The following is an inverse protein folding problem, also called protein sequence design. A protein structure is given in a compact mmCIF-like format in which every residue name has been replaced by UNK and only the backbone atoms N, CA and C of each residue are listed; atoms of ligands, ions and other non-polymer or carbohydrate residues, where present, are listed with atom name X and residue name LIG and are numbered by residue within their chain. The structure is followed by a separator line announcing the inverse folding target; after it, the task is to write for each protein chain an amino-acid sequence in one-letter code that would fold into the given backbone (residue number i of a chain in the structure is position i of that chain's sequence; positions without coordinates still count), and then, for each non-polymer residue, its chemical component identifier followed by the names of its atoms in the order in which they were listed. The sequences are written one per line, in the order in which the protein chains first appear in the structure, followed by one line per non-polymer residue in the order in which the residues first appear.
data_IF_108000749327
#
_entry.id   IF_108000749327
#
_cell.length_a   1.000
_cell.length_b   1.000
_cell.length_c   1.000
_cell.angle_alpha   90.00
_cell.angle_beta   90.00
_cell.angle_gamma   90.00
#
_symmetry.space_group_name_H-M   'P 1'
#
loop_
_entity.id
_entity.type
_entity.pdbx_description
1 polymer ?
#
# COMPACT_ATOMS: atom_id res chain seq x y z
N UNK A 1 -42.04 -13.57 72.13
CA UNK A 1 -40.87 -14.09 70.96
C UNK A 1 -41.75 -12.53 70.13
N UNK A 2 -40.77 -11.31 69.72
CA UNK A 2 -41.31 -10.27 68.78
C UNK A 2 -40.18 -10.21 68.13
N UNK A 3 -40.20 -10.53 66.49
CA UNK A 3 -39.82 -10.77 65.68
C UNK A 3 -39.63 -9.34 65.20
N UNK A 4 -38.65 -8.78 64.98
CA UNK A 4 -38.26 -7.38 64.11
C UNK A 4 -38.01 -7.70 62.59
N UNK A 5 -38.52 -7.22 61.90
CA UNK A 5 -38.43 -7.19 60.18
C UNK A 5 -37.62 -5.56 59.89
N UNK A 6 -36.37 -5.77 59.55
CA UNK A 6 -35.84 -4.60 58.56
C UNK A 6 -35.59 -4.89 57.32
N UNK A 7 -36.15 -3.27 56.66
CA UNK A 7 -36.52 -2.88 55.57
C UNK A 7 -35.25 -2.75 55.00
N UNK A 8 -34.58 -2.95 53.76
CA UNK A 8 -33.78 -3.02 53.00
C UNK A 8 -34.39 -1.79 52.14
N UNK A 9 -34.09 -0.66 51.76
CA UNK A 9 -34.27 0.47 50.85
C UNK A 9 -32.83 0.29 49.82
N UNK A 10 -33.17 -0.44 48.91
CA UNK A 10 -32.20 -0.62 47.17
C UNK A 10 -32.86 0.81 46.71
N UNK A 11 -31.39 1.39 46.29
CA UNK A 11 -31.20 2.62 45.92
C UNK A 11 -30.64 2.42 44.21
N UNK A 12 -31.18 2.31 43.53
CA UNK A 12 -30.89 1.88 42.15
C UNK A 12 -30.43 3.24 41.50
N UNK A 13 -29.10 3.73 41.36
CA UNK A 13 -28.23 5.04 41.02
C UNK A 13 -28.47 4.99 39.71
N UNK A 14 -29.18 4.85 38.61
CA UNK A 14 -28.87 5.47 37.04
C UNK A 14 -27.86 6.62 36.92
N UNK A 15 -26.90 5.60 36.43
CA UNK A 15 -25.80 7.19 35.91
C UNK A 15 -26.78 6.89 34.36
N UNK A 16 -26.69 8.41 34.28
CA UNK A 16 -26.76 8.60 32.62
C UNK A 16 -25.35 8.93 32.40
N UNK A 17 -24.97 8.09 31.53
CA UNK A 17 -23.42 8.36 30.77
C UNK A 17 -24.19 9.22 29.71
N UNK A 18 -23.12 10.37 29.60
CA UNK A 18 -23.57 10.81 28.63
C UNK A 18 -22.87 10.79 27.74
N UNK A 19 -23.44 10.29 26.70
CA UNK A 19 -22.48 9.86 24.88
C UNK A 19 -22.11 11.18 24.61
N UNK A 20 -20.70 11.40 24.87
CA UNK A 20 -20.50 13.05 23.94
C UNK A 20 -19.97 11.77 22.69
N UNK A 21 -21.21 12.64 21.57
CA UNK A 21 -21.20 12.25 20.31
C UNK A 21 -20.04 13.47 19.58
N UNK A 22 -18.87 13.19 19.59
CA UNK A 22 -18.28 14.18 19.40
C UNK A 22 -18.56 14.31 17.34
N UNK A 23 -18.93 15.61 17.05
CA UNK A 23 -19.21 15.44 15.50
C UNK A 23 -18.02 15.41 14.56
N UNK A 24 -17.99 14.12 13.97
CA UNK A 24 -16.94 13.46 13.09
C UNK A 24 -17.22 14.42 12.10
N UNK A 25 -16.81 15.80 11.76
CA UNK A 25 -16.55 16.01 10.46
C UNK A 25 -15.71 15.24 9.41
N UNK A 26 -16.53 14.61 8.27
CA UNK A 26 -16.07 13.54 7.62
C UNK A 26 -15.16 14.35 6.72
N UNK A 27 -13.58 14.51 6.54
CA UNK A 27 -12.63 14.93 5.62
C UNK A 27 -13.49 14.22 4.01
N UNK A 28 -14.35 15.35 3.52
CA UNK A 28 -14.97 15.31 1.84
C UNK A 28 -13.36 15.18 1.23
N UNK A 29 -13.34 13.87 0.76
CA UNK A 29 -11.73 13.76 -0.15
C UNK A 29 -12.50 14.55 -1.13
N UNK A 30 -11.72 15.42 -2.08
CA UNK A 30 -11.46 15.26 -3.43
C UNK A 30 -11.85 14.49 -4.74
N UNK A 31 -12.79 14.83 -5.43
CA UNK A 31 -13.40 13.66 -6.52
C UNK A 31 -12.08 13.31 -7.52
N UNK A 32 -11.04 14.12 -7.61
CA UNK A 32 -9.29 14.10 -8.43
C UNK A 32 -8.53 14.05 -7.78
N UNK A 33 -7.48 13.74 -7.48
CA UNK A 33 -5.95 13.56 -7.26
C UNK A 33 -4.97 13.70 -8.05
N UNK A 34 -4.76 14.22 -8.75
CA UNK A 34 -3.34 13.89 -10.19
C UNK A 34 -2.11 15.13 -9.51
N UNK A 35 -1.94 15.96 -8.96
CA UNK A 35 -0.99 16.90 -8.94
C UNK A 35 0.32 16.74 -8.56
N UNK A 36 0.32 15.11 -8.53
CA UNK A 36 1.82 14.61 -8.42
C UNK A 36 2.08 13.57 -9.20
N UNK A 37 1.54 12.39 -10.21
CA UNK A 37 1.45 12.24 -10.69
C UNK A 37 2.87 11.87 -11.82
N UNK A 38 2.99 12.99 -12.49
CA UNK A 38 3.73 13.31 -13.66
C UNK A 38 5.68 13.68 -12.55
N UNK A 39 5.38 13.68 -11.46
CA UNK A 39 6.84 13.45 -10.47
C UNK A 39 6.99 13.00 -9.90
N UNK A 40 6.16 11.68 -9.89
CA UNK A 40 6.46 10.04 -9.25
C UNK A 40 7.41 9.84 -10.83
N UNK A 41 8.44 9.48 -10.88
CA UNK A 41 9.17 8.69 -11.66
C UNK A 41 8.69 7.20 -11.78
N UNK A 42 8.53 6.50 -12.89
CA UNK A 42 7.61 5.15 -13.62
C UNK A 42 9.15 4.54 -14.59
N UNK A 43 9.52 3.61 -13.38
CA UNK A 43 10.63 2.58 -14.15
C UNK A 43 10.25 0.98 -14.58
N UNK A 44 10.69 0.63 -15.75
CA UNK A 44 10.30 -1.00 -16.24
C UNK A 44 10.98 -1.39 -15.32
N UNK A 45 10.15 -2.38 -14.46
CA UNK A 45 11.12 -3.63 -14.32
C UNK A 45 12.08 -4.56 -14.83
N UNK A 46 11.67 -4.30 -16.41
CA UNK A 46 12.63 -5.37 -17.19
C UNK A 46 13.65 -4.84 -18.13
N UNK A 47 13.44 -3.17 -17.48
CA UNK A 47 14.33 -2.40 -17.99
C UNK A 47 16.10 -2.95 -18.19
N UNK A 48 17.25 -3.24 -19.37
CA UNK A 48 18.15 -4.05 -19.21
C UNK A 48 19.03 -2.61 -19.33
N UNK A 49 18.95 -1.56 -19.58
CA UNK A 49 19.83 -0.67 -20.13
C UNK A 49 20.90 -0.20 -19.23
N UNK A 50 20.94 -0.74 -18.01
CA UNK A 50 22.24 -0.85 -16.90
C UNK A 50 22.74 -2.30 -16.04
N UNK A 51 22.57 -3.27 -17.36
CA UNK A 51 22.28 -5.07 -17.31
C UNK A 51 21.38 -5.41 -16.65
N UNK A 52 20.10 -4.49 -16.22
CA UNK A 52 18.86 -5.45 -16.20
C UNK A 52 18.79 -6.19 -14.03
N UNK A 53 18.06 -6.70 -13.97
CA UNK A 53 17.69 -6.98 -12.60
C UNK A 53 17.85 -8.20 -12.83
N UNK A 54 18.19 -9.45 -11.99
CA UNK A 54 18.06 -10.91 -11.48
C UNK A 54 16.49 -11.71 -12.34
N UNK A 55 16.70 -12.97 -13.06
CA UNK A 55 15.62 -13.08 -13.94
C UNK A 55 14.88 -11.92 -14.81
N UNK A 56 15.58 -11.28 -15.66
CA UNK A 56 15.31 -10.41 -16.18
C UNK A 56 13.93 -9.33 -15.66
N UNK A 57 14.34 -8.83 -14.40
CA UNK A 57 13.21 -7.84 -13.81
C UNK A 57 12.12 -8.86 -13.22
N UNK A 58 11.50 -9.97 -14.05
CA UNK A 58 10.23 -10.02 -13.28
C UNK A 58 9.46 -10.74 -12.26
N UNK A 59 10.48 -10.52 -11.21
CA UNK A 59 10.14 -10.38 -10.07
C UNK A 59 10.00 -9.18 -8.99
N UNK A 60 10.51 -8.27 -9.79
CA UNK A 60 11.20 -7.22 -9.42
C UNK A 60 10.20 -6.01 -9.20
N UNK A 61 8.87 -6.16 -9.12
CA UNK A 61 7.95 -5.16 -8.72
C UNK A 61 7.34 -4.39 -7.34
N UNK A 62 8.02 -4.97 -6.61
CA UNK A 62 8.03 -4.37 -5.20
C UNK A 62 8.95 -3.74 -5.17
N UNK A 63 10.55 -3.85 -5.36
CA UNK A 63 11.60 -2.71 -5.11
C UNK A 63 11.12 -2.01 -6.35
N UNK A 64 10.54 -2.11 -7.52
CA UNK A 64 10.25 -0.93 -8.17
C UNK A 64 9.36 0.01 -7.88
N UNK A 65 8.35 -0.41 -7.35
CA UNK A 65 7.10 0.03 -6.77
C UNK A 65 7.53 1.25 -5.63
N UNK A 66 8.40 0.28 -4.70
CA UNK A 66 8.59 1.37 -3.79
C UNK A 66 10.09 2.31 -3.61
N UNK A 67 10.78 2.04 -5.21
CA UNK A 67 11.69 2.83 -5.96
C UNK A 67 11.14 4.34 -6.22
N UNK A 68 9.68 4.01 -7.21
CA UNK A 68 9.09 5.58 -7.90
C UNK A 68 8.92 6.48 -6.93
N UNK A 69 8.31 5.88 -5.61
CA UNK A 69 7.71 6.86 -4.03
C UNK A 69 9.30 7.39 -3.89
N UNK A 70 9.95 6.63 -2.91
CA UNK A 70 10.94 7.35 -2.83
C UNK A 70 11.81 8.16 -3.52
N UNK A 71 12.20 7.61 -4.63
CA UNK A 71 12.57 8.89 -5.65
C UNK A 71 12.09 10.21 -6.10
N UNK A 72 10.63 10.27 -5.53
CA UNK A 72 9.86 11.32 -5.85
C UNK A 72 10.34 11.79 -4.07
N UNK A 73 9.96 11.33 -2.94
CA UNK A 73 10.19 11.94 -1.85
C UNK A 73 11.88 12.66 -1.89
N UNK A 74 12.87 11.69 -2.26
CA UNK A 74 14.40 12.64 -1.89
C UNK A 74 14.50 14.05 -2.97
N UNK A 75 13.32 14.11 -4.31
CA UNK A 75 13.28 14.90 -4.70
C UNK A 75 12.10 16.23 -4.03
N UNK A 76 11.71 15.82 -2.75
CA UNK A 76 10.47 16.69 -2.40
C UNK A 76 10.30 16.84 -0.77
N UNK A 77 11.48 17.21 -0.39
CA UNK A 77 11.93 17.56 0.97
C UNK A 77 12.16 16.18 1.72
N UNK A 78 12.43 15.33 1.52
CA UNK A 78 13.43 13.95 2.22
C UNK A 78 14.46 14.10 1.52
N UNK A 79 15.55 14.76 1.82
CA UNK A 79 17.01 14.23 0.81
C UNK A 79 17.37 13.07 1.54
N UNK A 80 18.79 12.69 0.79
CA UNK A 80 19.35 11.31 0.92
C UNK A 80 19.26 10.31 1.02
N UNK A 81 17.81 10.05 0.63
CA UNK A 81 17.19 8.59 0.14
C UNK A 81 18.16 8.14 -1.00
N UNK A 82 18.18 8.92 -1.80
CA UNK A 82 19.61 8.56 -3.12
C UNK A 82 20.47 9.27 -3.72
N UNK A 83 21.74 8.13 -3.80
CA UNK A 83 22.63 8.64 -4.41
C UNK A 83 22.69 9.43 -5.64
N UNK A 84 22.67 10.55 -5.68
CA UNK A 84 22.56 11.35 -7.14
C UNK A 84 24.04 11.41 -7.70
N UNK A 85 23.64 10.33 -8.72
CA UNK A 85 25.34 10.91 -9.80
C UNK A 85 25.28 11.61 -10.88
N UNK A 86 23.57 12.19 -11.10
CA UNK A 86 23.69 12.97 -12.23
C UNK A 86 22.58 12.20 -13.35
N UNK A 87 22.39 11.22 -13.27
CA UNK A 87 21.89 10.30 -13.80
C UNK A 87 20.42 9.91 -13.24
N UNK A 88 19.12 10.48 -13.31
CA UNK A 88 18.31 10.37 -12.89
C UNK A 88 17.64 8.67 -12.95
N UNK A 89 17.92 8.57 -14.28
CA UNK A 89 17.58 6.81 -14.69
C UNK A 89 18.35 5.71 -13.75
N UNK A 90 19.84 6.02 -14.06
CA UNK A 90 20.89 5.09 -13.71
C UNK A 90 20.80 5.22 -12.13
N UNK A 91 20.33 6.53 -10.87
CA UNK A 91 20.12 6.66 -10.19
C UNK A 91 19.11 5.75 -9.34
N UNK A 92 17.79 6.00 -10.33
CA UNK A 92 16.97 4.81 -9.71
C UNK A 92 16.94 3.82 -9.87
N UNK A 93 17.40 3.10 -10.85
CA UNK A 93 18.33 1.36 -11.14
C UNK A 93 18.87 1.28 -10.41
N UNK A 94 20.03 1.82 -9.41
CA UNK A 94 21.10 2.08 -8.17
C UNK A 94 20.03 1.22 -7.13
N UNK A 95 19.03 2.95 -6.93
CA UNK A 95 18.01 2.17 -5.61
C UNK A 95 17.54 1.00 -5.72
N UNK A 96 16.82 0.49 -7.02
CA UNK A 96 16.22 -0.16 -7.16
C UNK A 96 16.57 -1.91 -6.89
N UNK A 97 17.88 -1.89 -7.26
CA UNK A 97 18.83 -2.98 -7.11
C UNK A 97 19.40 -3.24 -5.61
N UNK A 98 19.48 -2.10 -4.77
CA UNK A 98 19.86 -1.84 -3.42
C UNK A 98 18.44 -2.47 -2.76
N UNK A 99 17.31 -2.13 -2.86
CA UNK A 99 15.99 -2.05 -2.23
C UNK A 99 15.79 -3.60 -2.43
N UNK A 100 16.01 -4.29 -3.75
CA UNK A 100 15.66 -5.80 -4.38
C UNK A 100 16.75 -6.82 -3.74
N UNK A 101 18.64 -5.92 -2.66
CA UNK A 101 19.02 -7.15 -1.94
C UNK A 101 18.54 -7.66 -1.00
N UNK A 102 19.70 -8.47 -0.65
CA UNK A 102 19.10 -9.48 0.71
C UNK A 102 18.87 -9.18 1.95
N UNK A 103 19.78 -7.72 2.00
CA UNK A 103 19.13 -6.97 3.12
C UNK A 103 18.01 -6.07 3.14
N UNK A 104 17.61 -6.09 2.59
CA UNK A 104 16.49 -5.36 2.71
C UNK A 104 14.89 -5.44 1.93
N UNK A 105 14.59 -5.76 0.63
CA UNK A 105 13.47 -6.07 0.29
C UNK A 105 13.46 -7.88 -0.10
N UNK A 106 14.76 -8.13 0.05
CA UNK A 106 15.12 -9.42 -0.68
C UNK A 106 14.12 -10.55 -1.57
N UNK A 107 14.04 -9.72 -2.63
CA UNK A 107 13.57 -10.16 -3.57
C UNK A 107 13.43 -11.36 -3.96
N UNK A 108 14.96 -11.85 -4.38
CA UNK A 108 15.36 -13.23 -4.83
C UNK A 108 14.89 -14.01 -6.06
N UNK A 109 14.43 -15.20 -5.74
CA UNK A 109 14.01 -15.51 -6.94
C UNK A 109 12.59 -15.88 -6.62
N UNK A 110 11.49 -15.23 -5.84
CA UNK A 110 10.73 -15.89 -5.48
C UNK A 110 9.54 -14.60 -5.29
N UNK A 111 10.25 -13.30 -5.74
CA UNK A 111 9.29 -12.02 -5.67
C UNK A 111 9.36 -11.47 -4.22
N UNK A 112 8.70 -10.68 -3.63
CA UNK A 112 8.48 -10.13 -2.80
C UNK A 112 6.70 -10.23 -2.08
N UNK A 113 6.48 -10.63 -0.75
CA UNK A 113 5.60 -10.83 0.19
C UNK A 113 5.57 -9.52 0.54
N UNK A 114 4.56 -8.99 1.53
CA UNK A 114 4.32 -7.74 2.39
C UNK A 114 4.88 -8.18 3.22
N UNK A 115 5.54 -9.06 3.94
CA UNK A 115 6.24 -9.16 5.00
C UNK A 115 7.85 -8.66 5.01
N UNK A 116 8.56 -8.79 3.74
CA UNK A 116 9.52 -8.74 2.82
C UNK A 116 9.44 -7.35 2.62
N UNK A 117 8.20 -6.80 1.91
CA UNK A 117 8.27 -5.08 1.57
C UNK A 117 8.42 -4.47 3.06
N UNK A 118 7.47 -4.56 3.69
CA UNK A 118 7.70 -3.71 5.16
C UNK A 118 9.04 -3.75 6.14
N UNK A 119 9.35 -4.97 6.18
CA UNK A 119 10.70 -5.26 6.85
C UNK A 119 12.00 -4.61 6.13
N UNK A 120 11.89 -5.23 4.89
CA UNK A 120 13.08 -4.28 4.06
C UNK A 120 12.89 -2.62 4.26
N UNK A 121 11.81 -2.27 3.57
CA UNK A 121 11.84 -1.01 3.51
C UNK A 121 12.00 -0.32 5.13
N UNK A 122 11.46 -0.68 6.41
CA UNK A 122 11.85 -0.82 7.43
C UNK A 122 13.21 0.04 8.03
N UNK A 123 14.31 -1.47 7.57
CA UNK A 123 15.46 -1.21 7.28
C UNK A 123 16.34 -0.60 6.43
N UNK A 124 15.49 0.15 4.93
CA UNK A 124 16.40 0.71 4.28
C UNK A 124 16.13 2.33 4.79
N UNK A 125 15.07 2.32 5.18
CA UNK A 125 14.54 3.90 5.98
C UNK A 125 15.64 4.50 6.67
N UNK A 126 15.92 3.27 8.02
CA UNK A 126 16.66 3.49 8.91
C UNK A 126 17.60 3.85 9.32
N UNK A 127 18.43 2.83 7.77
CA UNK A 127 19.84 3.34 7.05
C UNK A 127 19.90 4.59 6.36
N UNK A 128 18.75 5.54 6.15
CA UNK A 128 19.37 6.92 5.55
C UNK A 128 18.44 7.94 6.92
N UNK A 129 18.65 7.50 7.97
CA UNK A 129 18.01 8.26 8.82
C UNK A 129 16.79 8.59 9.18
N UNK A 130 15.65 8.36 8.64
CA UNK A 130 14.38 7.73 8.43
C UNK A 130 13.69 6.62 9.71
N UNK A 131 13.97 6.82 10.90
CA UNK A 131 13.78 5.93 11.94
C UNK A 131 12.22 6.19 12.47
N UNK A 132 12.08 7.57 12.43
CA UNK A 132 10.50 7.54 12.48
C UNK A 132 9.05 7.63 12.00
N UNK A 133 9.82 7.08 10.39
CA UNK A 133 8.87 6.96 9.34
C UNK A 133 7.92 5.65 10.02
N UNK A 134 6.58 5.74 9.68
CA UNK A 134 5.35 4.58 9.66
C UNK A 134 4.91 3.61 8.66
N UNK A 135 4.80 2.53 8.67
CA UNK A 135 4.68 1.66 7.89
C UNK A 135 3.73 1.06 8.59
N UNK A 136 2.17 0.84 7.55
CA UNK A 136 1.29 0.81 8.12
C UNK A 136 0.70 -0.59 6.94
N UNK A 137 0.25 -2.08 7.29
CA UNK A 137 -0.09 -2.79 6.49
C UNK A 137 -1.64 -2.75 6.53
N UNK A 138 -2.39 -3.01 5.50
CA UNK A 138 -4.09 -3.23 5.75
C UNK A 138 -3.51 -4.61 4.09
N UNK A 139 -4.61 -5.41 5.36
CA UNK A 139 -4.45 -6.25 4.41
C UNK A 139 -4.50 -8.00 4.80
N UNK A 140 -4.85 -9.28 4.20
CA UNK A 140 -5.39 -10.54 4.79
C UNK A 140 -3.75 -10.95 5.02
N UNK A 141 -2.70 -10.98 4.01
CA UNK A 141 -1.51 -11.26 4.18
C UNK A 141 -0.53 -10.96 5.71
N UNK A 142 0.19 -12.35 6.53
CA UNK A 142 0.76 -12.05 7.34
C UNK A 142 1.89 -11.24 7.22
N UNK A 143 2.18 -10.21 8.15
CA UNK A 143 3.50 -9.06 8.22
C UNK A 143 3.61 -9.37 9.92
N UNK A 144 4.67 -9.07 10.21
CA UNK A 144 5.31 -8.74 11.82
C UNK A 144 3.84 -7.99 12.51
N UNK A 145 3.89 -7.68 13.62
CA UNK A 145 2.97 -7.55 14.31
C UNK A 145 2.99 -5.67 14.33
N UNK A 146 3.79 -5.12 14.64
CA UNK A 146 4.57 -3.93 14.23
C UNK A 146 3.72 -2.92 12.79
N UNK A 147 3.75 -3.57 11.73
CA UNK A 147 3.30 -3.41 10.57
C UNK A 147 2.10 -3.34 10.53
N UNK A 148 1.21 -4.48 11.05
CA UNK A 148 -0.48 -5.07 10.63
C UNK A 148 -1.78 -3.68 11.36
N UNK A 149 -2.41 -3.76 10.82
CA UNK A 149 -3.56 -2.44 11.17
C UNK A 149 -4.83 -3.47 12.01
N UNK A 150 -4.78 -4.54 11.84
CA UNK A 150 -5.65 -5.32 11.90
C UNK A 150 -6.96 -5.87 10.66
N UNK A 151 -6.82 -4.63 10.08
CA UNK A 151 -8.04 -4.16 8.71
C UNK A 151 -7.33 -5.49 7.49
N UNK A 152 -8.55 -6.61 7.94
CA UNK A 152 -7.77 -7.55 6.55
C UNK A 152 -8.63 -7.39 5.36
N UNK A 153 -9.38 -6.22 4.91
CA UNK A 153 -9.94 -6.04 3.23
C UNK A 153 -9.19 -4.05 3.17
N UNK A 154 -8.24 -4.26 2.22
CA UNK A 154 -8.07 -2.62 1.87
C UNK A 154 -9.32 -1.47 1.85
N UNK A 155 -9.65 0.11 2.68
CA UNK A 155 -9.81 0.35 2.10
C UNK A 155 -9.44 1.46 1.07
N UNK A 156 -10.33 1.48 -0.08
CA UNK A 156 -9.57 2.58 -1.33
C UNK A 156 -10.07 4.55 -0.73
N UNK A 157 -11.07 4.49 0.43
CA UNK A 157 -10.56 6.15 0.84
C UNK A 157 -9.69 6.18 1.97
N UNK A 158 -9.02 5.06 2.53
CA UNK A 158 -7.80 4.98 3.30
C UNK A 158 -6.72 5.63 2.55
N UNK A 159 -6.31 5.11 1.38
CA UNK A 159 -5.30 4.93 0.13
C UNK A 159 -5.43 6.48 -0.86
N UNK A 160 -6.53 6.87 -0.61
CA UNK A 160 -7.01 8.32 -1.35
C UNK A 160 -6.93 9.33 -0.66
N UNK A 161 -6.59 9.41 0.92
CA UNK A 161 -6.79 9.82 1.77
C UNK A 161 -4.95 10.12 2.16
N UNK A 162 -4.16 9.00 2.01
CA UNK A 162 -2.99 8.59 2.61
C UNK A 162 -2.14 9.44 0.87
N UNK A 163 -2.77 9.53 -0.38
CA UNK A 163 -1.94 9.84 -1.32
C UNK A 163 -2.03 11.54 -1.16
N UNK A 164 -3.83 12.20 -0.41
CA UNK A 164 -3.60 13.49 -0.14
C UNK A 164 -2.86 14.29 0.64
N UNK A 165 -2.20 13.18 1.70
CA UNK A 165 -1.60 13.79 2.89
C UNK A 165 0.04 13.52 2.50
N UNK A 166 0.51 13.74 1.42
CA UNK A 166 1.39 13.42 0.90
C UNK A 166 2.35 11.83 1.19
N UNK A 167 1.42 10.83 2.04
CA UNK A 167 1.83 9.59 1.84
C UNK A 167 2.07 8.43 0.62
N UNK A 168 2.89 7.42 0.81
CA UNK A 168 3.05 6.63 -0.09
C UNK A 168 2.29 5.47 -0.32
N UNK A 169 1.60 5.36 -1.07
CA UNK A 169 0.83 3.82 -1.25
C UNK A 169 1.19 2.75 -2.35
N UNK A 170 1.33 1.44 -1.82
CA UNK A 170 1.68 0.37 -3.05
C UNK A 170 0.24 -0.60 -2.77
N UNK A 171 -0.32 -1.16 -3.32
CA UNK A 171 -1.25 -2.38 -3.71
C UNK A 171 -0.75 -3.44 -4.37
N UNK A 172 -0.73 -4.24 -3.36
CA UNK A 172 -0.19 -5.95 -3.28
C UNK A 172 -1.80 -6.34 -4.29
N UNK A 173 -1.86 -6.38 -5.36
CA UNK A 173 -2.58 -7.62 -6.09
C UNK A 173 -2.22 -8.58 -6.40
N UNK A 174 -3.26 -9.27 -6.47
CA UNK A 174 -3.66 -10.91 -7.08
C UNK A 174 -3.93 -11.21 -8.01
N UNK A 175 -3.39 -11.96 -8.72
CA UNK A 175 -4.12 -12.46 -10.11
C UNK A 175 -4.85 -13.59 -9.04
N UNK A 176 -6.19 -13.85 -9.95
CA UNK A 176 -6.81 -14.78 -9.83
C UNK A 176 -8.11 -15.28 -11.14
N UNK A 177 -8.31 -16.34 -11.22
CA UNK A 177 -9.44 -17.02 -12.01
C UNK A 177 -10.80 -17.09 -11.28
N UNK A 178 -11.40 -16.84 -11.93
CA UNK A 178 -13.18 -16.80 -11.07
C UNK A 178 -13.73 -18.08 -12.02
N UNK A 179 -14.48 -18.70 -10.70
CA UNK A 179 -15.47 -19.84 -11.23
C UNK A 179 -16.86 -19.42 -10.96
N UNK A 180 -17.44 -19.26 -12.04
CA UNK A 180 -18.77 -18.72 -11.70
C UNK A 180 -19.83 -20.09 -10.54
N UNK A 181 -20.28 -21.19 -11.33
CA UNK A 181 -20.19 -22.53 -10.82
C UNK A 181 -20.22 -22.59 -9.71
N UNK A 182 -19.01 -22.10 -9.11
CA UNK A 182 -18.44 -22.18 -7.42
C UNK A 182 -18.08 -21.08 -6.66
N UNK A 183 -18.98 -19.90 -7.53
CA UNK A 183 -18.45 -18.69 -6.58
C UNK A 183 -17.06 -18.15 -6.08
N UNK A 184 -15.68 -19.00 -7.05
CA UNK A 184 -14.45 -18.86 -6.41
C UNK A 184 -13.86 -18.24 -7.09
N UNK A 185 -13.04 -17.36 -6.57
CA UNK A 185 -11.27 -16.84 -7.37
C UNK A 185 -10.40 -17.48 -6.68
N UNK A 186 -10.09 -17.91 -8.00
CA UNK A 186 -8.53 -18.81 -7.58
C UNK A 186 -6.78 -18.22 -7.64
N UNK A 187 -6.56 -18.00 -6.78
CA UNK A 187 -5.40 -17.03 -7.05
C UNK A 187 -4.11 -17.81 -7.68
N UNK A 188 -3.75 -17.02 -8.76
CA UNK A 188 -2.43 -17.86 -9.53
C UNK A 188 -1.25 -16.96 -9.86
N UNK A 189 -0.94 -15.87 -8.89
CA UNK A 189 0.15 -15.01 -9.29
C UNK A 189 -0.48 -13.46 -7.96
N UNK A 190 0.91 -12.82 -8.26
CA UNK A 190 1.19 -11.28 -7.25
C UNK A 190 1.55 -10.44 -7.81
N UNK A 191 1.72 -9.42 -7.85
CA UNK A 191 2.15 -8.36 -8.34
C UNK A 191 1.86 -6.73 -6.84
N UNK A 192 2.89 -6.18 -7.52
CA UNK A 192 2.84 -4.94 -6.62
C UNK A 192 2.81 -3.42 -7.11
N UNK A 193 2.18 -2.91 -6.65
CA UNK A 193 2.26 -1.12 -8.49
C UNK A 193 2.11 -0.26 -6.82
N UNK A 194 2.34 1.40 -8.13
CA UNK A 194 2.18 2.30 -7.14
C UNK A 194 1.08 3.16 -7.21
N UNK A 195 0.51 3.08 -6.52
CA UNK A 195 -0.88 4.59 -6.22
C UNK A 195 -0.24 5.85 -6.33
N UNK A 196 -0.68 6.54 -7.49
CA UNK A 196 0.09 8.04 -7.72
C UNK A 196 -1.18 8.70 -8.07
N UNK A 197 -1.86 8.50 -8.12
CA UNK A 197 -3.22 9.48 -7.92
C UNK A 197 -4.87 8.79 -8.25
N UNK A 198 -5.52 9.79 -8.52
CA UNK A 198 -7.33 8.97 -9.13
C UNK A 198 -8.07 10.39 -9.53
N UNK A 199 -9.09 9.68 -9.88
CA UNK A 199 -9.95 10.64 -10.29
C UNK A 199 -10.51 10.81 -12.04
N UNK A 200 -9.65 10.21 -12.59
CA UNK A 200 -9.75 10.27 -14.31
C UNK A 200 -8.94 8.98 -14.70
N UNK A 201 -9.99 8.83 -15.93
CA UNK A 201 -9.35 7.30 -16.77
C UNK A 201 -8.31 7.81 -17.80
N UNK A 202 -7.83 9.08 -17.79
CA UNK A 202 -6.92 9.20 -19.18
C UNK A 202 -7.76 10.28 -20.25
N UNK A 203 -8.96 9.97 -20.23
CA UNK A 203 -9.87 10.97 -21.27
C UNK A 203 -10.63 11.80 -20.29
N UNK A 204 -11.46 11.60 -19.62
CA UNK A 204 -12.36 11.88 -18.77
C UNK A 204 -12.40 11.81 -16.98
N UNK A 205 -12.85 12.77 -16.06
CA UNK A 205 -12.87 12.70 -14.85
C UNK A 205 -14.27 11.28 -14.58
N UNK A 206 -13.55 10.63 -13.65
CA UNK A 206 -14.26 9.75 -13.14
C UNK A 206 -13.56 9.12 -11.92
N UNK A 207 -14.46 9.46 -10.53
CA UNK A 207 -14.01 9.58 -9.34
C UNK A 207 -13.67 8.35 -8.80
N UNK A 208 -14.15 6.90 -9.48
CA UNK A 208 -13.64 5.44 -9.17
C UNK A 208 -12.59 5.12 -9.42
N UNK A 209 -11.96 5.81 -10.63
CA UNK A 209 -10.43 5.00 -10.78
C UNK A 209 -9.38 5.74 -10.47
N UNK A 210 -8.68 4.76 -9.94
CA UNK A 210 -7.12 4.86 -9.42
C UNK A 210 -6.22 4.83 -10.42
N UNK A 211 -4.86 5.42 -10.58
CA UNK A 211 -3.78 5.85 -11.07
C UNK A 211 -2.83 5.24 -10.53
N UNK A 212 -2.38 4.04 -11.25
CA UNK A 212 -1.04 3.52 -10.91
C UNK A 212 -0.12 3.69 -11.94
N UNK A 213 1.17 3.54 -11.29
CA UNK A 213 2.57 3.35 -11.64
C UNK A 213 2.51 1.59 -12.16
N UNK A 214 2.40 0.95 -12.82
CA UNK A 214 2.66 -0.72 -13.27
C UNK A 214 4.30 -0.83 -13.72
N UNK A 215 4.86 -1.60 -12.61
CA UNK A 215 6.63 -2.03 -13.24
C UNK A 215 6.54 -2.80 -14.20
N UNK A 216 5.46 -3.87 -14.43
CA UNK A 216 5.63 -4.08 -15.63
C UNK A 216 5.20 -3.58 -17.31
N UNK A 217 4.65 -2.82 -17.02
CA UNK A 217 4.20 -1.84 -18.25
C UNK A 217 5.51 -0.70 -19.00
N UNK A 218 5.60 -0.88 -20.09
CA UNK A 218 7.19 -1.08 -20.95
C UNK A 218 6.98 1.15 -21.35
N UNK A 219 6.00 0.87 -21.45
CA UNK A 219 5.56 2.18 -22.54
C UNK A 219 4.62 3.24 -22.12
N UNK A 220 3.94 2.98 -20.85
CA UNK A 220 2.57 3.55 -20.35
C UNK A 220 3.16 4.25 -19.39
N UNK A 221 2.80 5.85 -19.00
CA UNK A 221 3.34 6.53 -17.96
C UNK A 221 2.50 5.82 -16.48
N UNK A 222 0.96 6.52 -16.78
CA UNK A 222 -0.37 5.83 -16.00
C UNK A 222 -0.84 4.21 -16.41
N UNK A 223 -1.48 3.62 -15.70
CA UNK A 223 -2.09 2.79 -15.68
C UNK A 223 -3.88 2.72 -14.79
N UNK A 224 -4.91 2.80 -15.70
CA UNK A 224 -5.91 3.28 -15.11
C UNK A 224 -6.92 1.97 -14.40
N UNK A 225 -7.17 1.79 -13.07
CA UNK A 225 -7.80 1.05 -12.81
C UNK A 225 -9.64 1.29 -12.32
N UNK A 226 -10.62 0.72 -12.56
CA UNK A 226 -11.35 0.93 -12.11
C UNK A 226 -11.99 -0.43 -11.33
N UNK A 227 -11.81 -0.24 -10.09
CA UNK A 227 -11.93 -1.57 -9.35
C UNK A 227 -13.59 -1.40 -8.89
N UNK A 228 -13.66 -2.04 -8.88
CA UNK A 228 -15.57 -2.67 -8.32
C UNK A 228 -15.56 -3.53 -7.27
N UNK A 229 -16.09 -2.78 -5.99
CA UNK A 229 -16.40 -4.34 -4.61
C UNK A 229 -17.15 -5.19 -5.47
N UNK A 230 -16.54 -6.85 -4.91
CA UNK A 230 -16.90 -7.86 -4.70
C UNK A 230 -17.73 -7.87 -3.61
N UNK A 231 -19.36 -8.66 -4.56
CA UNK A 231 -20.53 -8.72 -3.21
C UNK A 231 -20.45 -9.87 -2.56
N UNK A 232 -20.05 -11.29 -3.10
CA UNK A 232 -19.80 -12.45 -2.85
C UNK A 232 -18.49 -13.53 -3.39
N UNK A 233 -18.68 -14.45 -2.88
CA UNK A 233 -17.49 -15.57 -3.36
C UNK A 233 -15.94 -15.77 -2.41
N UNK A 234 -15.61 -16.87 -2.85
CA UNK A 234 -14.52 -17.49 -2.00
C UNK A 234 -13.25 -17.06 -2.74
N UNK A 235 -12.20 -16.09 -1.88
CA UNK A 235 -10.46 -16.22 -2.81
C UNK A 235 -9.91 -17.53 -2.25
N UNK A 236 -9.68 -18.57 -3.34
CA UNK A 236 -8.85 -19.59 -3.33
C UNK A 236 -7.32 -19.87 -3.23
N UNK A 237 -6.45 -20.13 -3.38
CA UNK A 237 -4.96 -20.86 -3.74
C UNK A 237 -4.34 -21.67 -2.67
N UNK A 238 -2.93 -21.24 -3.14
CA UNK A 238 -2.24 -22.03 -2.46
C UNK A 238 -0.97 -20.97 -1.03
N UNK A 239 -1.29 -19.64 -0.85
CA UNK A 239 -0.87 -19.17 -0.12
C UNK A 239 -1.29 -18.79 1.48
N UNK A 240 -0.96 -18.77 2.56
CA UNK A 240 -1.25 -18.46 3.64
C UNK A 240 -2.63 -17.35 3.85
N UNK A 241 -3.61 -17.79 4.55
CA UNK A 241 -4.61 -16.92 4.30
C UNK A 241 -5.72 -16.78 3.48
N UNK A 242 -5.71 -17.87 2.71
CA UNK A 242 -6.85 -18.73 1.84
C UNK A 242 -6.98 -19.65 2.22
N UNK A 243 -8.32 -20.91 2.23
CA UNK A 243 -9.60 -19.89 1.82
C UNK A 243 -10.26 -18.49 2.53
N UNK A 244 -10.36 -17.72 1.50
CA UNK A 244 -11.27 -17.05 2.80
C UNK A 244 -12.09 -15.87 1.89
N UNK A 245 -13.52 -15.08 2.37
CA UNK A 245 -14.54 -14.32 1.91
C UNK A 245 -13.88 -13.21 1.54
N UNK A 246 -14.79 -13.27 -0.44
CA UNK A 246 -13.99 -12.38 -1.03
C UNK A 246 -14.62 -10.82 -1.00
N UNK A 247 -16.10 -11.35 -0.01
CA UNK A 247 -17.36 -9.84 0.26
C UNK A 247 -16.45 -8.80 0.27
N UNK A 248 -16.41 -7.68 -0.19
CA UNK A 248 -16.05 -6.02 0.60
C UNK A 248 -14.09 -6.03 -0.23
N UNK A 249 -13.45 -6.96 -0.86
CA UNK A 249 -12.26 -6.69 -1.38
C UNK A 249 -12.72 -6.06 -2.76
N UNK A 250 -11.78 -5.49 -3.30
CA UNK A 250 -11.90 -4.88 -4.58
C UNK A 250 -11.06 -5.38 -5.96
N UNK A 251 -12.36 -5.86 -6.91
CA UNK A 251 -11.56 -6.68 -8.38
C UNK A 251 -11.42 -5.37 -9.26
N UNK A 252 -11.27 -5.63 -10.39
CA UNK A 252 -10.95 -4.99 -12.04
C UNK A 252 -10.83 -6.32 -13.02
N UNK A 253 -11.26 -6.62 -13.74
CA UNK A 253 -11.23 -7.25 -14.87
C UNK A 253 -9.95 -6.99 -15.88
N UNK A 254 -9.16 -8.50 -15.58
CA UNK A 254 -7.86 -8.78 -16.36
C UNK A 254 -8.12 -8.41 -17.41
N UNK A 255 -8.88 -9.68 -17.73
CA UNK A 255 -9.30 -10.70 -19.14
C UNK A 255 -10.29 -11.51 -18.83
N UNK A 256 -11.20 -12.40 -20.25
CA UNK A 256 -12.43 -13.22 -19.53
C UNK A 256 -12.12 -13.88 -18.70
N UNK A 257 -13.14 -13.89 -17.29
CA UNK A 257 -12.87 -14.96 -16.02
C UNK A 257 -11.29 -14.44 -15.26
N UNK A 258 -10.65 -13.59 -15.72
CA UNK A 258 -9.46 -13.26 -14.92
C UNK A 258 -9.62 -12.14 -14.63
N UNK A 259 -9.55 -11.69 -13.20
CA UNK A 259 -8.99 -10.59 -12.27
C UNK A 259 -8.45 -10.14 -11.44
N UNK A 260 -7.68 -8.85 -11.43
CA UNK A 260 -6.96 -8.52 -10.49
C UNK A 260 -7.78 -7.77 -9.04
N UNK A 261 -7.29 -8.36 -7.65
CA UNK A 261 -7.96 -8.03 -6.58
C UNK A 261 -7.11 -7.26 -5.48
N UNK A 262 -7.50 -6.28 -4.87
CA UNK A 262 -6.40 -5.48 -3.94
C UNK A 262 -6.61 -6.11 -2.76
N UNK A 263 -5.44 -7.34 -2.74
CA UNK A 263 -5.50 -8.09 -1.61
C UNK A 263 -4.84 -7.53 -0.64
N UNK A 264 -3.96 -6.09 -0.55
CA UNK A 264 -3.74 -5.29 0.35
C UNK A 264 -2.78 -4.42 0.18
N UNK A 265 -2.85 -3.41 0.86
CA UNK A 265 -1.79 -1.97 0.26
C UNK A 265 -0.81 -1.64 1.58
N UNK A 266 0.17 -1.43 1.01
CA UNK A 266 1.13 -0.57 2.53
C UNK A 266 1.07 0.67 2.05
N UNK A 267 0.67 1.70 3.17
CA UNK A 267 1.15 2.75 3.14
C UNK A 267 2.13 3.13 3.81
N UNK A 268 3.04 4.42 3.27
CA UNK A 268 3.94 4.60 4.13
C UNK A 268 3.90 6.17 4.86
N UNK A 269 4.08 6.24 5.56
CA UNK A 269 4.21 7.78 6.32
C UNK A 269 5.59 8.37 6.46
N UNK A 270 5.86 9.65 6.02
CA UNK A 270 7.43 10.04 6.16
C UNK A 270 7.29 10.75 7.19
N UNK A 271 7.67 10.92 8.23
CA UNK A 271 7.84 11.97 9.33
C UNK A 271 8.54 13.06 8.96
N UNK A 272 8.57 14.51 9.15
CA UNK A 272 9.51 15.44 8.87
C UNK A 272 11.15 14.93 9.95
N UNK A 273 11.91 14.39 9.25
CA UNK A 273 13.30 14.86 10.01
C UNK A 273 13.42 15.95 10.36
N UNK A 274 13.94 15.78 11.62
CA UNK A 274 14.37 17.04 12.22
C UNK A 274 15.69 16.95 11.12
N UNK A 275 15.84 17.54 10.09
CA UNK A 275 17.09 18.10 9.55
C UNK A 275 17.84 18.87 10.39
N UNK A 276 18.78 17.85 11.27
CA UNK A 276 19.86 18.41 12.00
C UNK A 276 20.87 18.89 11.11
N UNK A 277 20.72 20.12 11.44
CA UNK A 277 21.29 21.04 10.49
C UNK A 277 22.96 20.98 10.98
N UNK A 278 23.37 19.98 10.34
CA UNK A 278 24.92 19.89 10.09
C UNK A 278 25.48 21.28 9.72
N UNK A 279 26.01 22.11 10.67
CA UNK A 279 26.54 23.17 10.69
C UNK A 279 27.79 22.73 10.36
N UNK A 280 28.67 23.13 8.92
CA UNK A 280 29.75 22.97 8.75
C UNK A 280 30.24 23.77 9.60
N UNK A 281 31.12 23.29 10.58
CA UNK A 281 32.36 24.34 10.95
C UNK A 281 33.13 24.24 9.97
N UNK A 282 33.29 25.46 9.39
CA UNK A 282 34.17 25.52 8.33
C UNK A 282 35.68 25.76 9.44
#
# INVERSE_FOLDING_TARGET
MRSIFFLFSIFVVSAFTEQIQSPSHAISLPAIFTSRIDSIPDYYQRDGSFGGFPRKGSLYCGPVSISNTLFYYDLNGYPGIINRSGDPKKDQYNLIKKLGSSRYVNTGSHGSSPADMVNGLKIFLSDHGYDSAKIHYYGFRTVPHDFGTGISVPDLNIARKALIENKAVWFNIGWYSFSRSRNEYRRNGGHWVSLVGYGHNGKENDPDVLIIHDPDTRWRFNDYLKPEEIKSGTLTGQIKGLPRDAAGFYRFRSSSGKYGIIGGMIVLEMLEGRVSQVTSSK
#
